data_IF_958698933208
#
_entry.id   IF_958698933208
#
_cell.length_a   1.000
_cell.length_b   1.000
_cell.length_c   1.000
_cell.angle_alpha   90.00
_cell.angle_beta   90.00
_cell.angle_gamma   90.00
#
_symmetry.space_group_name_H-M   'P 1'
#
loop_
_entity.id
_entity.type
_entity.pdbx_description
1 polymer ?
#
# COMPACT_ATOMS: atom_id res chain seq x y z
N UNK A 1 -19.40 7.72 2.08
CA UNK A 1 -17.92 7.37 3.30
C UNK A 1 -16.94 7.62 3.28
N UNK A 2 -16.71 8.16 4.20
CA UNK A 2 -15.17 8.42 4.31
C UNK A 2 -13.95 6.49 4.67
N UNK A 3 -12.89 6.81 3.71
CA UNK A 3 -12.52 5.75 3.67
C UNK A 3 -11.40 5.66 4.78
N UNK A 4 -11.23 4.83 5.45
CA UNK A 4 -9.77 5.03 6.48
C UNK A 4 -8.85 4.12 6.44
N UNK A 5 -7.76 4.98 6.61
CA UNK A 5 -6.38 4.34 6.13
C UNK A 5 -5.89 3.81 7.60
N UNK A 6 -6.07 2.56 8.26
CA UNK A 6 -5.57 2.46 9.47
C UNK A 6 -4.76 1.91 9.73
N UNK A 7 -3.43 2.92 9.79
CA UNK A 7 -2.31 1.71 9.70
C UNK A 7 -1.92 1.16 10.60
N UNK A 8 -1.93 1.51 11.73
CA UNK A 8 -1.83 1.15 13.16
C UNK A 8 -2.17 -0.54 13.44
N UNK A 9 -3.60 -0.43 12.45
CA UNK A 9 -4.10 -1.92 12.32
C UNK A 9 -3.56 -3.02 11.14
N UNK A 10 -2.75 -2.31 10.21
CA UNK A 10 -2.31 -3.61 9.20
C UNK A 10 -1.62 -4.57 9.53
N UNK A 11 -1.95 -5.70 9.18
CA UNK A 11 -1.27 -7.22 9.65
C UNK A 11 -0.51 -7.72 9.09
N UNK A 12 0.21 -8.81 8.72
CA UNK A 12 0.71 -9.07 7.70
C UNK A 12 -0.71 -10.52 7.77
N UNK A 13 -0.72 -10.76 6.55
CA UNK A 13 -1.60 -11.31 6.15
C UNK A 13 -3.27 -10.22 5.53
N UNK A 14 -2.96 -9.76 5.99
CA UNK A 14 -4.26 -8.50 5.43
C UNK A 14 -3.86 -8.29 3.60
N UNK A 15 -5.22 -8.56 3.07
CA UNK A 15 -5.35 -8.02 1.67
C UNK A 15 -5.85 -6.61 2.01
N UNK A 16 -5.27 -5.81 1.10
CA UNK A 16 -5.43 -4.48 1.14
C UNK A 16 -5.45 -4.02 -0.38
N UNK A 17 -6.01 -3.01 -0.62
CA UNK A 17 -6.08 -2.34 -2.42
C UNK A 17 -5.27 -0.88 -2.03
N UNK A 18 -4.06 -0.83 -2.96
CA UNK A 18 -3.63 -0.01 -3.06
C UNK A 18 -4.70 1.35 -3.82
N UNK A 19 -4.78 2.22 -3.24
CA UNK A 19 -5.77 3.17 -3.93
C UNK A 19 -4.24 3.80 -5.15
N UNK A 20 -3.65 4.70 -4.23
CA UNK A 20 -2.69 6.03 -4.85
C UNK A 20 -1.23 5.70 -4.56
N UNK A 21 -0.34 5.39 -5.25
CA UNK A 21 1.51 5.56 -4.70
C UNK A 21 1.53 6.96 -5.16
N UNK A 22 2.42 7.16 -3.81
CA UNK A 22 3.14 9.11 -4.58
C UNK A 22 4.27 8.37 -5.59
N UNK A 23 3.79 9.36 -6.75
CA UNK A 23 4.42 9.11 -7.84
C UNK A 23 5.33 10.36 -7.90
N UNK A 24 6.16 11.13 -7.16
CA UNK A 24 6.77 11.79 -7.01
C UNK A 24 6.74 13.04 -8.42
N UNK A 25 5.36 13.25 -8.40
CA UNK A 25 4.69 14.12 -9.17
C UNK A 25 4.81 13.55 -10.63
N UNK A 26 4.12 12.36 -10.81
CA UNK A 26 3.94 11.91 -11.97
C UNK A 26 5.21 11.04 -12.84
N UNK A 27 6.51 11.51 -12.17
CA UNK A 27 7.62 10.96 -11.93
C UNK A 27 8.18 9.45 -12.44
N UNK A 28 7.32 8.93 -11.12
CA UNK A 28 7.46 7.45 -11.07
C UNK A 28 6.67 6.52 -11.37
N UNK A 29 6.60 5.96 -12.92
CA UNK A 29 6.05 5.22 -13.64
C UNK A 29 5.55 3.86 -13.03
N UNK A 30 6.75 3.69 -12.12
CA UNK A 30 6.47 2.35 -11.24
C UNK A 30 5.14 2.36 -10.35
N UNK A 31 5.29 3.80 -9.54
CA UNK A 31 4.55 3.73 -8.58
C UNK A 31 2.50 3.84 -9.16
N UNK A 32 2.74 4.69 -10.18
CA UNK A 32 1.52 4.67 -10.87
C UNK A 32 1.25 3.52 -11.06
N UNK A 33 2.16 2.42 -11.89
CA UNK A 33 1.46 1.36 -12.24
C UNK A 33 0.77 -0.23 -11.48
N UNK A 34 0.79 0.47 -9.97
CA UNK A 34 0.47 -0.35 -8.97
C UNK A 34 -0.78 0.50 -8.06
N UNK A 35 -1.18 1.67 -8.80
CA UNK A 35 -2.72 1.99 -8.77
C UNK A 35 -3.61 0.87 -8.92
N UNK A 36 -4.71 0.80 -8.06
CA UNK A 36 -5.94 -0.22 -8.36
C UNK A 36 -5.28 -1.89 -8.04
N UNK A 37 -4.13 -1.89 -7.94
CA UNK A 37 -3.83 -3.27 -7.37
C UNK A 37 -3.94 -3.59 -6.10
N UNK A 38 -4.10 -4.86 -5.86
CA UNK A 38 -4.18 -5.35 -4.33
C UNK A 38 -3.48 -6.73 -4.21
N UNK A 39 -3.59 -6.98 -3.11
CA UNK A 39 -2.61 -8.13 -2.67
C UNK A 39 -2.31 -7.98 -1.36
N UNK A 40 -1.92 -9.29 -1.01
CA UNK A 40 -1.68 -9.72 0.71
C UNK A 40 -0.44 -9.51 1.11
N UNK A 41 -0.53 -8.88 2.33
CA UNK A 41 0.83 -8.16 3.23
C UNK A 41 1.50 -9.56 3.79
N UNK A 42 2.54 -9.91 2.99
CA UNK A 42 3.81 -10.72 3.38
C UNK A 42 4.60 -10.24 4.33
N UNK A 43 5.32 -9.02 4.59
CA UNK A 43 5.65 -8.53 5.34
C UNK A 43 6.06 -7.16 6.22
N UNK A 44 5.96 -6.43 6.98
CA UNK A 44 5.87 -5.15 7.45
C UNK A 44 7.39 -4.88 8.50
N UNK A 45 8.45 -3.94 7.53
CA UNK A 45 9.50 -3.86 7.41
C UNK A 45 9.94 -2.79 8.82
N UNK A 46 11.19 -2.99 9.34
CA UNK A 46 11.43 -2.08 10.34
C UNK A 46 11.00 -0.82 10.61
N UNK A 47 10.74 -0.23 9.40
CA UNK A 47 10.02 1.48 9.42
C UNK A 47 8.65 1.63 9.00
N UNK A 48 8.03 0.63 9.34
CA UNK A 48 6.37 0.59 8.95
C UNK A 48 6.43 0.53 7.58
N UNK A 49 7.21 -0.21 6.64
CA UNK A 49 6.55 -0.18 5.00
C UNK A 49 6.10 -1.84 4.97
N UNK A 50 5.09 -1.61 4.08
CA UNK A 50 4.31 -2.79 3.89
C UNK A 50 5.04 -3.25 2.66
N UNK A 51 5.64 -4.85 2.23
CA UNK A 51 5.51 -5.16 1.42
C UNK A 51 4.93 -6.87 1.05
N UNK A 52 4.05 -6.99 -0.44
CA UNK A 52 3.48 -8.19 -0.17
C UNK A 52 3.06 -8.41 -1.75
N UNK A 53 2.19 -9.41 -2.18
CA UNK A 53 2.08 -9.88 -3.37
C UNK A 53 1.71 -8.77 -4.70
N UNK A 54 1.40 -7.50 -4.61
CA UNK A 54 1.06 -6.23 -5.20
C UNK A 54 1.84 -5.98 -6.40
N UNK A 55 3.42 -6.21 -6.23
CA UNK A 55 4.81 -6.28 -6.90
C UNK A 55 5.74 -5.96 -5.95
N UNK A 56 6.95 -5.12 -6.98
CA UNK A 56 7.89 -5.33 -6.16
C UNK A 56 8.17 -3.85 -5.11
N UNK A 57 7.38 -2.50 -5.07
CA UNK A 57 7.15 -1.91 -4.30
C UNK A 57 7.00 -1.86 -2.43
N UNK A 58 7.18 -1.30 -2.00
CA UNK A 58 6.63 -1.09 -0.62
C UNK A 58 5.27 -0.59 -0.59
N UNK A 59 4.26 -0.38 0.22
CA UNK A 59 3.55 0.43 0.75
C UNK A 59 3.49 1.43 1.70
N UNK A 60 3.89 2.96 2.06
CA UNK A 60 4.33 2.93 2.64
C UNK A 60 3.03 4.27 3.59
N UNK A 61 2.46 3.59 5.10
CA UNK A 61 1.78 4.11 5.38
C UNK A 61 1.79 5.80 5.40
N UNK A 62 0.75 6.29 5.07
CA UNK A 62 0.99 8.28 5.62
C UNK A 62 1.57 8.53 4.27
N UNK A 63 2.09 7.63 3.45
CA UNK A 63 2.49 8.45 1.85
C UNK A 63 1.67 8.03 0.78
N UNK A 64 1.00 6.76 1.00
CA UNK A 64 0.58 6.48 0.02
C UNK A 64 -0.90 5.90 0.46
N UNK A 65 -1.45 5.94 -0.59
CA UNK A 65 -3.00 5.58 0.05
C UNK A 65 -3.56 4.01 -0.40
N UNK A 66 -4.27 3.95 0.49
CA UNK A 66 -4.63 2.21 0.42
C UNK A 66 -5.40 1.59 1.30
N UNK A 67 -6.38 0.62 1.10
CA UNK A 67 -7.17 0.31 2.00
C UNK A 67 -7.08 -0.95 2.51
N UNK A 68 -7.57 -1.65 3.86
CA UNK A 68 -7.79 -2.72 3.63
C UNK A 68 -8.99 -3.28 3.83
N UNK A 69 -9.14 -4.62 2.52
CA UNK A 69 -10.68 -4.67 2.05
C UNK A 69 -10.71 -6.38 3.06
N UNK A 70 -9.42 -6.82 3.86
CA UNK A 70 -9.71 -7.90 3.99
C UNK A 70 -8.57 -8.68 5.12
#
# INVERSE_FOLDING_TARGET
MKRKQIMDKVKIGDTIRIIRMNDDGGKDLQARKHNGRSGVVEHIDSIGQLHGTWGGLAVIPGVDDFEVID
#
